data_IF_625785699052
#
_entry.id   IF_625785699052
#
_cell.length_a   1.000
_cell.length_b   1.000
_cell.length_c   1.000
_cell.angle_alpha   90.00
_cell.angle_beta   90.00
_cell.angle_gamma   90.00
#
_symmetry.space_group_name_H-M   'P 1'
#
loop_
_entity.id
_entity.type
_entity.pdbx_description
1 polymer ?
#
# COMPACT_ATOMS: atom_id res chain seq x y z
N UNK A 1 14.95 13.27 19.24
CA UNK A 1 14.29 12.20 18.79
C UNK A 1 14.78 10.68 17.92
N UNK A 2 14.32 9.64 18.28
CA UNK A 2 15.01 8.43 17.82
C UNK A 2 13.76 7.79 16.73
N UNK A 3 14.31 7.46 15.54
CA UNK A 3 13.48 7.16 15.12
C UNK A 3 13.21 6.28 14.69
N UNK A 4 13.59 5.15 15.56
CA UNK A 4 14.06 3.59 15.35
C UNK A 4 13.44 2.46 16.14
N UNK A 5 12.74 2.94 17.31
CA UNK A 5 11.70 2.29 18.26
C UNK A 5 10.52 1.12 18.11
N UNK A 6 10.18 2.05 16.96
CA UNK A 6 8.95 0.84 16.25
C UNK A 6 9.18 -0.27 15.53
N UNK A 7 10.11 -0.24 14.82
CA UNK A 7 10.32 -1.34 14.09
C UNK A 7 10.93 -2.67 14.58
N UNK A 8 11.43 -2.32 16.23
CA UNK A 8 12.47 -3.16 16.91
C UNK A 8 13.64 -3.59 15.88
N UNK A 9 14.32 -2.69 15.41
CA UNK A 9 15.50 -2.45 14.84
C UNK A 9 15.10 -3.19 13.40
N UNK A 10 14.32 -3.64 12.91
CA UNK A 10 14.34 -3.99 11.41
C UNK A 10 13.90 -2.76 10.35
N UNK A 11 15.29 -2.76 9.59
CA UNK A 11 14.96 -1.80 8.63
C UNK A 11 14.91 -2.57 6.92
N UNK A 12 14.62 -3.84 7.23
CA UNK A 12 14.09 -4.48 6.05
C UNK A 12 12.78 -4.65 5.79
N UNK A 13 11.44 -4.74 4.72
CA UNK A 13 10.41 -5.16 5.01
C UNK A 13 10.34 -6.85 4.57
N UNK A 14 9.79 -7.16 4.86
CA UNK A 14 9.45 -9.12 4.80
C UNK A 14 9.44 -9.40 3.64
N UNK A 15 8.67 -8.72 2.22
CA UNK A 15 9.18 -8.55 0.82
C UNK A 15 9.06 -7.29 0.82
N UNK A 16 10.07 -7.10 -0.69
CA UNK A 16 10.28 -5.73 -1.23
C UNK A 16 8.80 -4.84 -1.80
N UNK A 17 8.25 -4.08 -1.23
CA UNK A 17 7.21 -3.18 -1.52
C UNK A 17 7.85 -1.69 -2.36
N UNK A 18 7.03 -2.18 -3.63
CA UNK A 18 7.20 -0.90 -4.27
C UNK A 18 7.03 0.69 -4.08
N UNK A 19 7.36 1.46 -4.07
CA UNK A 19 7.11 2.96 -3.30
C UNK A 19 5.52 3.09 -3.97
N UNK A 20 5.32 2.91 -5.04
CA UNK A 20 4.30 3.39 -5.95
C UNK A 20 3.21 1.83 -5.98
N UNK A 21 3.24 0.91 -4.81
CA UNK A 21 2.57 -0.10 -4.65
C UNK A 21 1.47 0.72 -3.83
N UNK A 22 0.37 -0.11 -4.93
CA UNK A 22 -1.73 0.47 -3.82
C UNK A 22 -1.61 -0.29 -3.04
N UNK A 23 -1.55 0.07 -1.77
CA UNK A 23 -2.52 -0.58 -0.21
C UNK A 23 -3.80 -0.39 -0.57
N UNK A 24 -5.21 -1.04 0.09
CA UNK A 24 -6.06 -0.36 0.85
C UNK A 24 -6.51 -1.59 2.44
N UNK A 25 -7.27 -1.07 3.12
CA UNK A 25 -7.73 -1.24 4.18
C UNK A 25 -8.75 -2.71 3.58
N UNK A 26 -8.43 -3.80 4.28
CA UNK A 26 -9.03 -5.10 4.56
C UNK A 26 -10.54 -4.84 4.50
N UNK A 27 -11.39 -5.73 3.62
CA UNK A 27 -12.84 -5.12 3.76
C UNK A 27 -13.66 -5.92 5.60
N UNK A 28 -13.12 -6.89 5.79
CA UNK A 28 -12.92 -7.24 6.94
C UNK A 28 -12.05 -8.10 7.52
N UNK A 29 -11.32 -7.24 8.64
CA UNK A 29 -9.95 -7.74 8.77
C UNK A 29 -10.11 -8.52 9.98
N UNK A 30 -8.99 -9.59 10.35
CA UNK A 30 -9.41 -10.76 11.43
C UNK A 30 -8.91 -9.99 12.64
N UNK A 31 -8.65 -8.54 13.47
CA UNK A 31 -8.74 -8.11 14.49
C UNK A 31 -9.54 -7.15 14.52
N UNK A 32 -10.32 -6.36 15.67
CA UNK A 32 -10.95 -5.68 16.17
C UNK A 32 -9.63 -3.91 15.73
N UNK A 33 -10.36 -3.22 15.12
CA UNK A 33 -9.77 -1.64 15.17
C UNK A 33 -9.59 -0.67 15.80
N UNK A 34 -10.03 -1.14 17.30
CA UNK A 34 -10.26 -0.96 18.30
C UNK A 34 -9.02 -0.98 19.24
N UNK A 35 -8.22 -2.46 18.51
CA UNK A 35 -6.95 -2.71 19.57
C UNK A 35 -5.91 -2.56 18.97
N UNK A 36 -5.82 -1.89 17.75
CA UNK A 36 -4.91 -1.61 16.78
C UNK A 36 -3.77 -0.83 17.81
N UNK A 37 -2.42 -0.59 16.84
CA UNK A 37 -1.58 0.42 17.35
C UNK A 37 -2.05 1.81 16.85
N UNK A 38 -1.54 2.80 17.49
CA UNK A 38 -2.24 4.29 16.93
C UNK A 38 -1.70 4.15 15.12
N UNK A 39 -0.38 3.63 14.98
CA UNK A 39 0.64 4.11 13.90
C UNK A 39 -0.78 3.21 13.12
N UNK A 40 -1.19 1.58 12.98
CA UNK A 40 -1.73 0.42 12.66
C UNK A 40 -2.80 0.89 12.52
N UNK A 41 -3.59 2.10 13.15
CA UNK A 41 -4.95 2.79 13.16
C UNK A 41 -4.78 3.61 12.24
N UNK A 42 -3.97 4.51 12.16
CA UNK A 42 -3.89 5.83 11.52
C UNK A 42 -3.63 5.01 9.80
N UNK A 43 -2.89 3.92 9.28
CA UNK A 43 -2.66 3.54 8.25
C UNK A 43 -3.73 2.76 8.08
N UNK A 44 -4.57 2.27 8.46
CA UNK A 44 -5.75 1.53 8.28
C UNK A 44 -6.91 2.78 7.52
N UNK A 45 -6.73 4.31 8.16
CA UNK A 45 -7.91 5.04 8.23
C UNK A 45 -7.53 5.37 7.01
N UNK A 46 -6.26 5.59 6.38
CA UNK A 46 -5.61 6.48 5.45
C UNK A 46 -6.02 5.32 3.88
N UNK A 47 -5.99 3.87 4.43
CA UNK A 47 -6.07 2.93 3.29
C UNK A 47 -6.93 2.79 3.15
N UNK A 48 -8.58 3.22 3.80
CA UNK A 48 -9.94 3.06 3.47
C UNK A 48 -9.90 3.41 2.16
N UNK A 49 -9.30 4.40 0.86
CA UNK A 49 -9.29 4.30 -0.01
C UNK A 49 -8.00 3.65 -0.32
N UNK A 50 -7.72 2.66 -1.90
CA UNK A 50 -6.41 2.75 -2.21
C UNK A 50 -5.44 3.94 -1.98
N UNK A 51 -4.41 3.81 -1.55
CA UNK A 51 -3.25 4.64 -1.42
C UNK A 51 -1.74 4.00 -1.70
N UNK A 52 -0.95 4.97 -2.15
CA UNK A 52 0.46 4.25 -2.48
C UNK A 52 1.18 4.33 -1.46
N UNK A 53 2.43 3.30 -1.04
CA UNK A 53 3.58 3.41 -0.05
C UNK A 53 3.85 4.90 0.19
N UNK A 54 4.22 5.59 -0.83
CA UNK A 54 4.58 6.82 -0.93
C UNK A 54 4.08 7.97 -0.23
N UNK A 55 2.96 7.63 -0.50
CA UNK A 55 1.56 8.72 0.22
C UNK A 55 1.38 7.96 1.27
N UNK A 56 1.04 7.04 1.77
CA UNK A 56 1.38 6.76 3.47
C UNK A 56 2.37 7.27 4.20
N UNK A 57 3.60 7.28 3.51
CA UNK A 57 4.81 7.89 4.22
C UNK A 57 4.51 9.21 4.31
N UNK A 58 4.33 10.14 3.03
CA UNK A 58 4.33 11.22 3.21
C UNK A 58 3.22 11.55 4.17
N UNK A 59 1.64 11.21 4.09
CA UNK A 59 0.79 11.70 5.25
C UNK A 59 1.34 11.24 6.49
N UNK A 60 1.96 10.38 6.76
CA UNK A 60 1.81 10.18 8.50
C UNK A 60 3.17 11.07 8.85
N UNK A 61 3.73 11.04 7.83
CA UNK A 61 5.41 11.63 7.83
C UNK A 61 6.51 10.61 8.60
N UNK A 62 6.45 9.47 8.32
CA UNK A 62 6.85 8.49 8.35
C UNK A 62 7.80 8.24 7.53
N UNK A 63 9.13 7.79 8.05
CA UNK A 63 10.34 7.42 7.28
C UNK A 63 9.68 6.38 6.54
N UNK A 64 10.28 6.05 4.74
CA UNK A 64 9.48 5.06 3.90
C UNK A 64 10.32 4.06 4.54
N UNK A 65 11.18 3.68 4.65
CA UNK A 65 11.35 2.39 5.58
C UNK A 65 10.67 1.83 6.73
N UNK A 66 10.40 3.22 7.53
CA UNK A 66 9.36 1.84 8.51
C UNK A 66 7.70 2.15 7.98
N UNK A 67 7.02 2.92 6.69
CA UNK A 67 5.98 2.41 6.32
C UNK A 67 6.17 1.26 5.71
N UNK A 68 6.52 1.13 5.16
CA UNK A 68 7.22 -0.09 4.46
C UNK A 68 7.40 -1.34 5.39
N UNK A 69 8.15 -1.41 6.70
CA UNK A 69 7.37 -2.62 6.93
C UNK A 69 6.70 -2.95 7.56
N UNK A 70 5.22 -1.26 8.55
CA UNK A 70 4.38 -1.99 9.38
C UNK A 70 3.38 -2.13 7.99
N UNK A 71 3.58 -1.49 6.59
CA UNK A 71 2.51 -2.01 5.70
C UNK A 71 2.73 -3.88 5.47
N UNK A 72 4.13 -4.11 5.19
CA UNK A 72 4.27 -5.30 4.81
C UNK A 72 4.08 -6.26 5.95
N UNK A 73 4.11 -5.96 7.45
CA UNK A 73 3.12 -6.61 8.29
C UNK A 73 2.35 -6.93 8.58
N UNK A 74 0.90 -5.27 8.47
CA UNK A 74 -0.34 -5.04 8.76
C UNK A 74 -0.67 -5.90 7.24
N UNK A 75 -0.42 -5.73 6.24
CA UNK A 75 -0.73 -6.96 4.90
C UNK A 75 -0.36 -8.14 5.23
N UNK A 76 0.76 -9.00 6.05
CA UNK A 76 0.79 -10.29 6.38
C UNK A 76 -0.02 -10.72 7.49
N UNK A 77 -0.64 -10.14 8.38
CA UNK A 77 -2.02 -9.89 9.68
C UNK A 77 -2.93 -9.87 8.54
N UNK A 78 -3.50 -9.58 7.32
CA UNK A 78 -4.35 -9.15 6.96
C UNK A 78 -5.37 -8.17 7.02
N UNK A 79 -4.90 -7.14 7.78
CA UNK A 79 -5.11 -6.18 7.73
C UNK A 79 -5.34 -4.88 6.56
N UNK A 80 -4.18 -4.94 6.11
CA UNK A 80 -4.30 -4.64 4.42
C UNK A 80 -4.58 -5.34 3.08
N UNK A 81 -5.01 -5.06 1.95
CA UNK A 81 -5.10 -5.71 0.78
C UNK A 81 -3.82 -4.77 -0.13
N UNK A 82 -3.15 -5.35 -0.40
CA UNK A 82 -1.92 -5.10 -1.26
C UNK A 82 -2.87 -5.51 -2.44
N UNK A 83 -2.20 -4.16 -3.82
CA UNK A 83 -3.23 -4.32 -4.92
C UNK A 83 -1.36 -4.62 -5.70
N UNK A 84 -1.42 -5.62 -6.38
CA UNK A 84 0.47 -5.81 -6.90
C UNK A 84 0.00 -5.03 -8.19
N UNK A 85 0.66 -3.92 -8.50
CA UNK A 85 0.97 -3.38 -9.53
C UNK A 85 1.87 -4.19 -10.20
N UNK A 86 0.89 -4.95 -11.24
CA UNK A 86 1.77 -5.71 -12.21
C UNK A 86 3.26 -5.29 -12.65
N UNK A 87 4.42 -6.02 -12.46
CA UNK A 87 5.75 -5.02 -12.88
C UNK A 87 5.27 -4.79 -14.20
N UNK A 88 6.14 -3.62 -14.52
CA UNK A 88 6.27 -2.74 -15.56
C UNK A 88 7.35 -4.28 -16.27
N UNK A 89 6.05 -4.69 -17.44
CA UNK A 89 6.70 -5.44 -18.17
C UNK A 89 5.89 -6.43 -18.69
N UNK A 90 4.64 -6.34 -18.54
CA UNK A 90 3.25 -6.63 -19.16
C UNK A 90 2.73 -5.72 -19.69
N UNK A 91 2.62 -6.20 -21.27
CA UNK A 91 2.26 -5.02 -22.06
C UNK A 91 0.93 -4.83 -21.84
N UNK A 92 0.30 -3.65 -21.73
CA UNK A 92 -0.90 -3.09 -22.11
C UNK A 92 -1.85 -4.36 -23.03
N UNK A 93 -2.89 -5.13 -22.96
CA UNK A 93 -3.52 -5.93 -23.75
C UNK A 93 -3.72 -5.01 -24.91
N UNK A 94 -3.07 -5.31 -26.14
CA UNK A 94 -3.06 -3.98 -27.39
C UNK A 94 -4.60 -3.92 -27.75
N UNK A 95 -5.00 -5.03 -27.32
CA UNK A 95 -6.96 -5.00 -28.00
C UNK A 95 -7.53 -4.36 -26.58
N UNK A 96 -7.26 -3.78 -25.58
CA UNK A 96 -7.24 -2.93 -24.78
C UNK A 96 -7.29 -1.42 -25.27
N UNK A 97 -5.94 -0.90 -25.65
CA UNK A 97 -5.90 0.07 -26.33
C UNK A 97 -6.05 0.48 -27.25
N UNK A 98 -6.23 -0.57 -28.36
CA UNK A 98 -6.87 -0.59 -29.75
C UNK A 98 -8.78 0.00 -29.61
N UNK A 99 -9.46 -0.50 -28.69
CA UNK A 99 -10.49 -0.54 -28.03
C UNK A 99 -11.02 1.13 -27.31
N UNK A 100 -9.85 1.74 -27.21
CA UNK A 100 -10.36 3.05 -26.59
C UNK A 100 -9.39 4.01 -27.63
N UNK A 101 -8.68 3.64 -28.49
CA UNK A 101 -8.50 4.07 -29.59
C UNK A 101 -9.76 4.59 -30.38
N UNK A 102 -10.09 3.19 -30.53
CA UNK A 102 -11.66 3.39 -31.73
C UNK A 102 -12.54 4.14 -30.94
N UNK A 103 -12.62 3.96 -29.67
CA UNK A 103 -13.75 4.94 -28.78
C UNK A 103 -13.40 6.62 -28.84
N UNK A 104 -12.47 7.04 -28.56
CA UNK A 104 -12.12 8.46 -28.81
C UNK A 104 -12.30 8.53 -30.21
N UNK A 105 -11.99 8.30 -31.00
CA UNK A 105 -12.26 9.00 -32.66
C UNK A 105 -13.41 8.50 -33.64
N UNK A 106 -14.44 7.74 -32.39
CA UNK A 106 -15.88 7.74 -32.69
C UNK A 106 -16.58 9.12 -31.66
N UNK A 107 -15.84 9.70 -31.55
CA UNK A 107 -16.53 11.34 -30.62
C UNK A 107 -16.65 12.66 -31.74
#
# INVERSE_FOLDING_TARGET
MRPYAVTGGRTKPRYDLAIEALVSAAPHPPRDVAMLTPEYRAIMDLCRSARSVAEVSALLKLPLGVARVLIADMALEGLLRLHQSRPAGTQPDLRLLERVLVGLRNL
#
